data_IF_975856925076
#
_entry.id   IF_975856925076
#
_cell.length_a   1.000
_cell.length_b   1.000
_cell.length_c   1.000
_cell.angle_alpha   90.00
_cell.angle_beta   90.00
_cell.angle_gamma   90.00
#
_symmetry.space_group_name_H-M   'P 1'
#
loop_
_entity.id
_entity.type
_entity.pdbx_description
1 polymer ?
#
# COMPACT_ATOMS: atom_id res chain seq x y z
N UNK A 1 -31.10 -3.35 -5.94
CA UNK A 1 -31.60 -2.46 -5.05
C UNK A 1 -31.82 -0.93 -5.75
N UNK A 2 -32.67 -0.63 -6.63
CA UNK A 2 -32.36 0.78 -8.15
C UNK A 2 -32.99 2.30 -6.88
N UNK A 3 -31.82 2.78 -6.22
CA UNK A 3 -32.53 3.69 -5.79
C UNK A 3 -32.43 5.40 -6.67
N UNK A 4 -33.56 5.26 -6.66
CA UNK A 4 -34.70 6.88 -7.08
C UNK A 4 -34.53 7.58 -6.35
N UNK A 5 -33.64 8.82 -6.42
CA UNK A 5 -33.31 9.64 -5.78
C UNK A 5 -32.69 10.57 -7.14
N UNK A 6 -33.73 12.16 -7.22
CA UNK A 6 -32.94 13.11 -7.99
C UNK A 6 -31.45 13.59 -7.44
N UNK A 7 -30.68 13.22 -8.32
CA UNK A 7 -29.15 13.60 -8.14
C UNK A 7 -29.00 14.96 -8.23
N UNK A 8 -28.74 16.03 -7.08
CA UNK A 8 -28.19 17.20 -7.30
C UNK A 8 -27.24 17.43 -8.63
N UNK A 9 -27.87 18.56 -9.86
CA UNK A 9 -26.90 18.12 -11.03
C UNK A 9 -25.34 18.41 -10.49
N UNK A 10 -24.61 18.16 -10.99
CA UNK A 10 -22.79 18.13 -11.10
C UNK A 10 -22.66 20.06 -11.20
N UNK A 11 -22.44 21.09 -10.66
CA UNK A 11 -22.45 22.40 -10.81
C UNK A 11 -21.04 22.48 -11.83
N UNK A 12 -21.25 23.58 -12.82
CA UNK A 12 -19.71 23.32 -13.84
C UNK A 12 -19.16 24.35 -13.33
N UNK A 13 -19.05 24.73 -11.95
CA UNK A 13 -17.97 25.21 -11.59
C UNK A 13 -17.60 25.56 -9.98
N UNK A 14 -16.98 24.98 -9.05
CA UNK A 14 -17.27 25.69 -7.75
C UNK A 14 -16.38 27.19 -7.31
N UNK A 15 -16.81 27.45 -6.79
CA UNK A 15 -16.55 29.44 -6.28
C UNK A 15 -15.23 29.26 -5.60
N UNK A 16 -15.26 28.39 -4.10
CA UNK A 16 -14.42 28.51 -3.05
C UNK A 16 -14.29 26.65 -3.30
N UNK A 17 -13.00 26.40 -2.46
CA UNK A 17 -12.76 25.21 -2.17
C UNK A 17 -13.51 24.92 -0.75
N UNK A 18 -14.25 25.32 -0.55
CA UNK A 18 -14.97 24.80 1.11
C UNK A 18 -16.26 24.65 0.04
N UNK A 19 -17.03 25.37 -0.96
CA UNK A 19 -17.99 25.06 -1.65
C UNK A 19 -18.20 23.61 -2.34
N UNK A 20 -16.59 23.26 -2.85
CA UNK A 20 -16.05 21.81 -3.33
C UNK A 20 -16.16 20.72 -2.13
N UNK A 21 -15.75 21.28 -1.11
CA UNK A 21 -16.28 20.35 0.09
C UNK A 21 -17.22 20.31 0.33
N UNK A 22 -18.04 20.76 1.09
CA UNK A 22 -19.50 20.82 1.65
C UNK A 22 -20.58 19.79 0.72
N UNK A 23 -20.31 20.24 -0.82
CA UNK A 23 -20.39 19.21 -2.12
C UNK A 23 -20.33 17.93 -1.49
N UNK A 24 -19.11 17.51 -1.70
CA UNK A 24 -19.05 15.62 -1.82
C UNK A 24 -19.13 14.86 -0.06
N UNK A 25 -18.91 16.27 0.70
CA UNK A 25 -19.49 15.32 2.23
C UNK A 25 -20.64 15.13 1.95
N UNK A 26 -21.22 15.25 0.70
CA UNK A 26 -23.30 15.14 1.03
C UNK A 26 -23.10 14.16 -0.64
N UNK A 27 -22.19 14.03 -0.96
CA UNK A 27 -22.61 13.81 -2.38
C UNK A 27 -21.45 12.35 -2.87
N UNK A 28 -21.82 10.92 -3.65
CA UNK A 28 -20.70 9.98 -3.69
C UNK A 28 -20.25 10.70 -5.03
N UNK A 29 -18.67 9.94 -5.64
CA UNK A 29 -18.50 10.16 -6.68
C UNK A 29 -18.47 9.49 -7.81
N UNK A 30 -19.01 8.06 -7.45
CA UNK A 30 -19.77 7.14 -8.25
C UNK A 30 -21.09 7.66 -8.42
N UNK A 31 -21.78 8.41 -8.13
CA UNK A 31 -22.96 8.36 -8.37
C UNK A 31 -23.26 9.32 -9.39
N UNK A 32 -21.84 10.56 -10.12
CA UNK A 32 -21.88 10.64 -11.45
C UNK A 32 -20.74 10.28 -12.32
N UNK A 33 -20.70 8.82 -12.36
CA UNK A 33 -19.67 8.43 -13.23
C UNK A 33 -19.67 8.62 -15.10
N UNK A 34 -20.81 9.31 -15.30
CA UNK A 34 -20.85 9.81 -16.74
C UNK A 34 -20.00 10.80 -17.23
N UNK A 35 -19.26 11.61 -16.07
CA UNK A 35 -18.19 12.44 -16.07
C UNK A 35 -16.94 11.92 -16.09
N UNK A 36 -16.74 10.69 -15.47
CA UNK A 36 -15.64 9.97 -15.09
C UNK A 36 -14.78 9.00 -16.42
N UNK A 37 -13.95 9.22 -16.86
CA UNK A 37 -12.79 8.17 -17.73
C UNK A 37 -13.05 7.04 -17.11
N UNK A 38 -12.90 5.65 -18.12
CA UNK A 38 -12.39 4.69 -17.02
C UNK A 38 -11.12 4.17 -17.54
N UNK A 39 -10.73 3.58 -16.29
CA UNK A 39 -9.14 3.46 -16.02
C UNK A 39 -9.09 2.16 -15.94
N UNK A 40 -7.56 1.34 -16.07
CA UNK A 40 -7.62 -0.11 -15.86
C UNK A 40 -7.00 -0.06 -15.18
N UNK A 41 -7.50 -0.46 -13.59
CA UNK A 41 -6.63 -0.90 -12.21
C UNK A 41 -5.90 -2.18 -12.68
N UNK A 42 -4.76 -2.74 -11.99
CA UNK A 42 -4.25 -3.70 -11.99
C UNK A 42 -4.32 -3.70 -10.27
N UNK A 43 -4.89 -4.45 -9.42
CA UNK A 43 -4.99 -4.67 -8.19
C UNK A 43 -4.22 -6.10 -8.00
N UNK A 44 -2.61 -6.13 -6.78
CA UNK A 44 -2.20 -7.16 -6.71
C UNK A 44 -2.89 -8.05 -5.64
N UNK A 45 -3.54 -9.23 -6.33
CA UNK A 45 -3.80 -10.16 -5.55
C UNK A 45 -3.21 -10.45 -4.22
N UNK A 46 -2.06 -10.55 -4.14
CA UNK A 46 -0.89 -11.07 -3.15
C UNK A 46 0.04 -9.71 -2.39
N UNK A 47 -0.91 -8.87 -2.07
CA UNK A 47 -0.25 -8.13 -0.84
C UNK A 47 1.15 -8.65 -0.31
N UNK A 48 2.39 -7.89 -0.65
CA UNK A 48 3.64 -8.18 -0.43
C UNK A 48 3.37 -7.98 1.47
N UNK A 49 3.88 -9.03 1.68
CA UNK A 49 3.57 -8.46 3.29
C UNK A 49 5.69 -7.92 3.69
N UNK A 50 5.11 -6.71 3.88
CA UNK A 50 6.22 -5.77 4.34
C UNK A 50 6.33 -5.45 5.61
N UNK A 51 7.17 -6.75 6.37
CA UNK A 51 7.65 -6.38 7.99
C UNK A 51 8.63 -5.55 8.29
N UNK A 52 8.24 -4.53 9.20
CA UNK A 52 9.40 -3.68 9.54
C UNK A 52 9.68 -4.18 11.11
N UNK A 53 10.77 -4.69 11.51
CA UNK A 53 11.38 -5.36 12.54
C UNK A 53 12.55 -4.16 12.96
N UNK A 54 12.63 -3.92 14.38
CA UNK A 54 13.93 -3.22 14.80
C UNK A 54 14.75 -4.35 15.01
N UNK A 55 16.00 -4.16 14.63
CA UNK A 55 17.18 -4.65 15.01
C UNK A 55 18.45 -3.74 15.89
N UNK A 56 19.22 -4.78 17.05
CA UNK A 56 20.54 -3.93 17.47
C UNK A 56 21.19 -3.53 16.74
N UNK A 57 22.48 -2.52 17.36
CA UNK A 57 22.86 -1.42 16.30
C UNK A 57 24.03 -2.50 16.02
N UNK A 58 24.51 -3.79 17.19
CA UNK A 58 25.56 -4.66 16.57
C UNK A 58 25.05 -5.75 15.29
N UNK A 59 24.03 -5.79 14.74
CA UNK A 59 23.54 -7.13 14.09
C UNK A 59 23.35 -5.92 12.87
N UNK A 60 23.12 -4.78 12.81
CA UNK A 60 22.95 -4.00 11.86
C UNK A 60 24.53 -3.92 11.41
N UNK A 61 25.40 -3.70 12.28
CA UNK A 61 26.84 -3.39 11.72
C UNK A 61 27.36 -5.03 11.10
N UNK A 62 26.97 -6.06 11.66
CA UNK A 62 27.36 -7.04 11.50
C UNK A 62 26.88 -7.26 9.44
N UNK A 63 24.94 -7.11 9.60
CA UNK A 63 24.73 -7.44 8.25
C UNK A 63 25.52 -6.36 7.42
N UNK A 64 25.80 -4.95 7.27
CA UNK A 64 26.26 -4.17 6.22
C UNK A 64 27.44 -4.78 6.17
N UNK A 65 28.73 -5.46 6.78
CA UNK A 65 29.73 -6.43 6.46
C UNK A 65 29.26 -7.25 5.77
N UNK A 66 28.52 -8.06 6.25
CA UNK A 66 27.91 -9.26 5.74
C UNK A 66 27.76 -8.98 3.91
N UNK A 67 26.75 -7.51 3.74
CA UNK A 67 26.27 -7.24 2.72
C UNK A 67 27.47 -6.84 1.58
N UNK A 68 28.49 -6.55 2.27
CA UNK A 68 29.84 -6.13 1.29
C UNK A 68 30.79 -7.15 0.97
N UNK A 69 30.63 -8.12 1.88
CA UNK A 69 31.38 -9.37 1.53
C UNK A 69 30.65 -10.20 0.54
N UNK A 70 29.41 -10.24 0.67
CA UNK A 70 28.72 -11.00 -0.42
C UNK A 70 27.72 -10.96 -1.79
N UNK A 71 27.69 -9.41 -1.39
CA UNK A 71 27.35 -8.37 -2.52
C UNK A 71 25.78 -8.41 -3.28
N UNK A 72 25.25 -9.21 -1.90
CA UNK A 72 23.60 -9.72 -1.70
C UNK A 72 22.95 -8.62 -0.92
N UNK A 73 21.79 -8.00 -1.20
CA UNK A 73 20.93 -7.41 0.12
C UNK A 73 20.65 -8.17 1.35
N UNK A 74 20.38 -6.64 2.28
CA UNK A 74 20.11 -7.29 3.77
C UNK A 74 19.05 -8.01 3.71
N UNK A 75 18.18 -7.96 2.91
CA UNK A 75 17.04 -8.47 2.57
C UNK A 75 16.79 -9.63 2.64
N UNK A 76 18.09 -9.91 1.33
CA UNK A 76 18.30 -11.31 1.34
C UNK A 76 18.88 -12.02 2.01
N UNK A 77 19.60 -11.58 2.59
CA UNK A 77 20.46 -12.12 4.03
C UNK A 77 19.55 -12.70 4.81
N UNK A 78 18.87 -11.78 5.39
CA UNK A 78 17.72 -11.96 6.29
C UNK A 78 16.90 -12.97 5.98
N UNK A 79 16.52 -13.03 4.50
CA UNK A 79 15.76 -14.19 4.24
C UNK A 79 16.48 -15.14 4.39
N UNK A 80 17.73 -15.72 3.46
CA UNK A 80 18.52 -16.97 4.13
C UNK A 80 18.46 -17.20 5.22
N UNK A 81 18.82 -16.42 6.34
CA UNK A 81 19.11 -16.68 7.78
C UNK A 81 17.93 -17.11 8.45
N UNK A 82 16.79 -16.44 8.37
CA UNK A 82 15.60 -16.63 8.80
C UNK A 82 15.34 -17.90 8.46
N UNK A 83 15.22 -18.58 6.99
CA UNK A 83 14.94 -19.45 6.46
C UNK A 83 15.43 -21.12 7.11
N UNK A 84 17.08 -20.88 7.04
CA UNK A 84 18.01 -21.98 7.84
C UNK A 84 17.63 -22.17 9.27
N UNK A 85 17.81 -21.41 10.08
CA UNK A 85 17.51 -20.98 11.16
C UNK A 85 16.19 -21.52 11.61
N UNK A 86 14.25 -21.31 11.42
CA UNK A 86 13.44 -22.20 11.29
C UNK A 86 13.66 -23.54 11.35
N UNK A 87 14.71 -24.14 9.72
CA UNK A 87 14.84 -25.48 9.60
C UNK A 87 15.79 -25.74 10.42
N UNK A 88 16.79 -25.52 11.15
CA UNK A 88 17.12 -26.09 12.11
C UNK A 88 16.56 -26.41 13.67
N UNK A 89 15.45 -25.42 13.48
CA UNK A 89 14.59 -25.48 15.00
C UNK A 89 13.68 -26.40 14.69
N UNK A 90 13.36 -26.89 13.88
CA UNK A 90 12.24 -27.95 13.34
C UNK A 90 12.78 -29.25 13.23
N UNK A 91 14.43 -29.55 13.33
CA UNK A 91 15.03 -30.32 13.00
C UNK A 91 15.13 -31.31 14.54
N UNK A 92 14.40 -31.06 15.43
CA UNK A 92 14.92 -31.24 16.83
C UNK A 92 13.83 -31.81 17.76
#
# INVERSE_FOLDING_TARGET
>A
MRRNNKKDPLPEEFKTFEELSNFWDSHDVTDYAEYLTPVECNVASHPTHEYIIVLSDELNRLMQEAQSREGVSIETLVNLWVKDGLQRSHSR
#
